data_IF_066719755770
#
_entry.id   IF_066719755770
#
_cell.length_a   1.000
_cell.length_b   1.000
_cell.length_c   1.000
_cell.angle_alpha   90.00
_cell.angle_beta   90.00
_cell.angle_gamma   90.00
#
_symmetry.space_group_name_H-M   'P 1'
#
loop_
_entity.id
_entity.type
_entity.pdbx_description
1 polymer ?
#
# COMPACT_ATOMS: atom_id res chain seq x y z
N UNK A 1 -23.60 -26.16 39.51
CA UNK A 1 -23.51 -24.58 39.03
C UNK A 1 -22.97 -25.39 37.39
N UNK A 2 -23.82 -25.15 36.65
CA UNK A 2 -23.27 -25.70 34.91
C UNK A 2 -22.82 -24.11 34.11
N UNK A 3 -21.57 -24.06 34.59
CA UNK A 3 -21.38 -22.69 33.46
C UNK A 3 -21.87 -22.92 31.95
N UNK A 4 -22.81 -21.78 31.97
CA UNK A 4 -23.13 -21.44 30.08
C UNK A 4 -22.11 -20.87 29.38
N UNK A 5 -21.55 -21.85 29.04
CA UNK A 5 -20.76 -20.96 28.02
C UNK A 5 -21.29 -20.78 26.74
N UNK A 6 -21.56 -19.36 26.60
CA UNK A 6 -22.30 -18.36 25.72
C UNK A 6 -21.38 -18.76 24.27
N UNK A 7 -22.11 -19.73 23.12
CA UNK A 7 -21.40 -19.96 22.30
C UNK A 7 -21.48 -19.26 21.32
N UNK A 8 -19.78 -18.17 20.80
CA UNK A 8 -19.94 -17.71 19.86
C UNK A 8 -20.67 -17.75 18.68
N UNK A 9 -22.07 -17.27 18.21
CA UNK A 9 -22.41 -17.34 17.35
C UNK A 9 -21.62 -16.33 16.12
N UNK A 10 -20.86 -16.75 15.19
CA UNK A 10 -20.29 -16.39 14.07
C UNK A 10 -21.17 -15.53 13.17
N UNK A 11 -21.32 -13.81 13.02
CA UNK A 11 -22.05 -12.95 12.61
C UNK A 11 -21.72 -13.38 11.08
N UNK A 12 -22.28 -13.22 10.47
CA UNK A 12 -22.53 -12.90 8.97
C UNK A 12 -22.45 -11.27 8.89
N UNK A 13 -21.45 -10.47 7.96
CA UNK A 13 -21.07 -9.42 7.50
C UNK A 13 -20.84 -9.22 6.16
N UNK A 14 -20.87 -8.20 5.71
CA UNK A 14 -20.70 -7.99 4.06
C UNK A 14 -19.51 -6.70 3.98
N UNK A 15 -18.66 -6.57 3.12
CA UNK A 15 -17.42 -5.49 2.99
C UNK A 15 -16.99 -5.71 2.07
N UNK A 16 -16.30 -4.80 1.22
CA UNK A 16 -15.75 -4.61 0.01
C UNK A 16 -14.13 -4.32 0.71
N UNK A 17 -13.52 -4.82 -0.27
CA UNK A 17 -12.15 -5.45 0.27
C UNK A 17 -11.15 -5.15 -1.06
N UNK A 18 -9.85 -5.13 -0.65
CA UNK A 18 -8.70 -5.32 -1.54
C UNK A 18 -8.01 -6.93 -1.25
N UNK A 19 -7.62 -7.25 -2.02
CA UNK A 19 -6.31 -8.37 -1.43
C UNK A 19 -5.17 -8.17 -1.13
N UNK A 20 -4.87 -8.22 -0.65
CA UNK A 20 -3.66 -7.63 0.10
C UNK A 20 -2.13 -8.97 -0.08
N UNK A 21 -2.27 -10.52 0.12
CA UNK A 21 -1.51 -11.28 0.36
C UNK A 21 -2.73 -12.70 0.24
N UNK A 22 -1.93 -13.72 -0.07
CA UNK A 22 -2.77 -14.94 0.42
C UNK A 22 -1.54 -16.08 0.74
N UNK A 23 -2.06 -16.76 1.41
CA UNK A 23 -0.93 -17.74 2.21
C UNK A 23 -1.40 -19.81 1.69
N UNK A 24 -0.76 -20.54 2.03
CA UNK A 24 -1.64 -21.59 2.29
C UNK A 24 -1.91 -22.35 3.55
N UNK A 25 -2.68 -22.80 3.70
CA UNK A 25 -3.20 -23.34 4.43
C UNK A 25 -3.66 -24.67 4.79
N UNK A 26 -2.55 -25.79 4.72
CA UNK A 26 -2.91 -27.17 4.45
C UNK A 26 -3.42 -27.39 3.08
N UNK A 27 -3.60 -28.67 3.16
CA UNK A 27 -3.78 -29.24 1.47
C UNK A 27 -4.91 -27.74 0.75
N UNK A 28 -5.83 -27.38 0.77
CA UNK A 28 -7.03 -27.20 -0.18
C UNK A 28 -7.57 -25.73 0.36
N UNK A 29 -7.04 -25.10 1.49
CA UNK A 29 -7.27 -23.88 2.26
C UNK A 29 -5.88 -22.57 1.82
N UNK A 30 -6.75 -21.47 2.35
CA UNK A 30 -6.12 -20.22 2.03
C UNK A 30 -6.04 -19.57 3.38
N UNK A 31 -5.33 -18.71 3.74
CA UNK A 31 -5.50 -17.27 4.66
C UNK A 31 -5.15 -16.52 3.74
N UNK A 32 -5.93 -15.36 3.11
CA UNK A 32 -6.09 -14.17 2.31
C UNK A 32 -6.33 -12.98 3.55
N UNK A 33 -5.05 -12.04 3.36
CA UNK A 33 -5.00 -10.70 4.32
C UNK A 33 -5.30 -9.80 3.23
N UNK A 34 -6.79 -9.01 3.78
CA UNK A 34 -7.46 -8.47 3.18
C UNK A 34 -7.07 -6.74 4.01
N UNK A 35 -7.47 -5.62 3.18
CA UNK A 35 -7.54 -4.58 3.61
C UNK A 35 -9.13 -3.82 2.80
N UNK A 36 -10.33 -4.59 4.09
CA UNK A 36 -11.45 -3.45 4.09
C UNK A 36 -11.73 -2.46 4.19
N UNK A 37 -12.75 -1.88 3.46
CA UNK A 37 -13.43 -0.72 3.30
C UNK A 37 -13.95 -0.18 5.08
N UNK A 38 -14.41 -1.26 5.71
CA UNK A 38 -14.78 -0.55 6.55
C UNK A 38 -14.36 -1.33 7.88
N UNK A 39 -13.54 -2.35 8.24
CA UNK A 39 -13.01 -3.26 8.77
C UNK A 39 -11.67 -3.16 9.27
N UNK A 40 -10.94 -2.30 8.29
CA UNK A 40 -9.43 -2.08 7.99
C UNK A 40 -8.81 -3.49 7.53
N UNK A 41 -7.45 -3.78 8.30
CA UNK A 41 -6.78 -5.20 7.65
C UNK A 41 -8.04 -6.08 8.27
N UNK A 42 -7.69 -7.32 7.43
CA UNK A 42 -7.91 -8.47 8.81
C UNK A 42 -7.74 -9.68 7.31
N UNK A 43 -7.57 -10.63 8.49
CA UNK A 43 -7.49 -12.16 7.77
C UNK A 43 -8.34 -12.94 7.81
N UNK A 44 -8.77 -13.73 6.77
CA UNK A 44 -9.64 -15.27 6.72
C UNK A 44 -9.65 -15.81 5.77
N UNK A 45 -9.86 -17.37 6.64
CA UNK A 45 -9.95 -18.51 5.73
C UNK A 45 -10.58 -18.50 4.64
N UNK A 46 -10.13 -18.86 3.54
CA UNK A 46 -11.00 -19.53 2.23
C UNK A 46 -10.89 -21.17 2.25
N UNK A 47 -12.02 -21.65 2.62
CA UNK A 47 -11.52 -23.61 2.59
C UNK A 47 -11.95 -23.59 1.42
N UNK A 48 -11.23 -24.84 0.79
CA UNK A 48 -11.34 -25.57 -0.76
C UNK A 48 -10.92 -24.88 -1.83
N UNK A 49 -10.49 -23.75 -1.24
CA UNK A 49 -10.02 -22.43 -2.11
C UNK A 49 -9.44 -23.12 -3.44
N UNK A 50 -8.39 -23.93 -3.06
CA UNK A 50 -7.50 -24.39 -4.15
C UNK A 50 -7.74 -25.85 -4.88
N UNK A 51 -9.24 -26.74 -4.87
CA UNK A 51 -9.66 -27.49 -5.11
C UNK A 51 -10.34 -26.66 -6.35
N UNK A 52 -10.55 -27.70 -7.37
CA UNK A 52 -10.50 -27.57 -8.86
C UNK A 52 -11.97 -27.25 -8.85
N UNK A 53 -12.99 -27.52 -7.79
CA UNK A 53 -14.37 -27.67 -8.10
C UNK A 53 -14.69 -26.24 -7.17
N UNK A 54 -13.47 -25.27 -7.04
CA UNK A 54 -13.27 -24.00 -5.97
C UNK A 54 -14.60 -23.35 -6.47
N UNK A 55 -15.73 -22.96 -5.87
CA UNK A 55 -16.81 -21.70 -5.92
C UNK A 55 -15.98 -20.45 -5.64
N UNK A 56 -14.85 -20.15 -5.02
CA UNK A 56 -13.83 -18.74 -5.36
C UNK A 56 -13.40 -18.54 -6.37
N UNK A 57 -13.19 -19.27 -7.07
CA UNK A 57 -11.82 -19.47 -8.14
C UNK A 57 -10.55 -18.77 -7.88
N UNK A 58 -10.00 -17.89 -8.98
CA UNK A 58 -9.32 -16.60 -9.34
C UNK A 58 -9.89 -15.15 -8.52
N UNK A 59 -10.86 -15.12 -7.76
CA UNK A 59 -11.72 -13.88 -7.13
C UNK A 59 -10.49 -13.50 -5.90
N UNK A 60 -10.14 -14.36 -5.03
CA UNK A 60 -8.84 -14.41 -3.77
C UNK A 60 -7.84 -14.31 -4.58
N UNK A 61 -7.28 -14.11 -5.46
CA UNK A 61 -5.60 -13.73 -5.68
C UNK A 61 -5.19 -12.29 -5.29
N UNK A 62 -4.06 -11.27 -5.17
CA UNK A 62 -3.56 -10.74 -4.94
C UNK A 62 -3.76 -9.55 -5.97
N UNK A 63 -4.24 -8.04 -5.46
CA UNK A 63 -4.54 -7.30 -6.38
C UNK A 63 -5.98 -7.06 -6.52
N UNK A 64 -6.78 -7.88 -6.15
CA UNK A 64 -8.21 -8.33 -6.69
C UNK A 64 -9.37 -7.45 -5.75
N UNK A 65 -9.78 -6.67 -6.47
CA UNK A 65 -11.10 -6.34 -5.12
C UNK A 65 -11.81 -6.87 -5.76
N UNK A 66 -12.81 -6.90 -4.44
CA UNK A 66 -13.95 -8.05 -3.96
C UNK A 66 -15.01 -7.65 -3.19
N UNK A 67 -16.33 -7.95 -3.34
CA UNK A 67 -17.24 -7.67 -2.58
C UNK A 67 -17.28 -8.86 -1.82
N UNK A 68 -17.59 -9.45 -0.72
CA UNK A 68 -17.33 -10.30 0.23
C UNK A 68 -18.47 -10.43 1.54
N UNK A 69 -18.33 -11.69 1.88
CA UNK A 69 -19.51 -11.80 3.10
C UNK A 69 -18.57 -12.89 3.74
N UNK A 70 -18.16 -12.54 5.12
CA UNK A 70 -17.20 -12.77 6.09
C UNK A 70 -18.24 -13.63 7.70
N UNK A 71 -18.02 -14.58 7.55
CA UNK A 71 -18.42 -14.99 9.34
C UNK A 71 -17.37 -15.02 9.85
N UNK A 72 -17.73 -14.17 11.12
CA UNK A 72 -16.68 -13.79 12.52
C UNK A 72 -17.06 -13.06 13.01
N UNK A 73 -16.53 -12.50 14.00
CA UNK A 73 -17.45 -11.12 14.41
C UNK A 73 -16.24 -9.80 14.24
N UNK A 74 -17.20 -8.76 13.70
CA UNK A 74 -16.53 -7.63 12.92
C UNK A 74 -15.80 -6.73 14.81
N UNK A 75 -16.65 -7.20 15.65
CA UNK A 75 -15.82 -6.40 16.65
C UNK A 75 -14.55 -6.88 17.63
N UNK A 76 -14.05 -7.94 16.94
CA UNK A 76 -12.96 -8.52 17.28
C UNK A 76 -12.78 -9.63 18.30
N UNK A 77 -13.98 -10.08 19.11
CA UNK A 77 -14.05 -10.78 20.23
C UNK A 77 -14.15 -12.51 19.32
N UNK A 78 -13.47 -13.00 19.95
CA UNK A 78 -13.56 -14.64 19.84
C UNK A 78 -12.02 -14.88 18.62
N UNK A 79 -12.13 -15.81 17.66
CA UNK A 79 -11.67 -15.91 16.77
C UNK A 79 -10.85 -14.92 15.81
N UNK A 80 -8.94 -14.70 16.01
CA UNK A 80 -8.12 -13.63 14.90
C UNK A 80 -8.80 -14.03 13.68
N UNK A 81 -9.55 -14.90 13.17
CA UNK A 81 -9.61 -15.39 11.84
C UNK A 81 -11.19 -15.39 11.32
N UNK A 82 -11.06 -14.72 10.35
CA UNK A 82 -12.81 -14.65 9.89
C UNK A 82 -12.76 -16.07 8.94
N UNK A 83 -13.65 -16.54 8.21
CA UNK A 83 -14.14 -17.26 7.32
C UNK A 83 -15.02 -16.52 5.76
N UNK A 84 -14.45 -16.83 5.00
CA UNK A 84 -14.94 -16.24 3.36
C UNK A 84 -16.70 -16.83 3.61
N UNK A 85 -17.35 -16.52 3.55
CA UNK A 85 -18.48 -17.36 2.96
C UNK A 85 -18.73 -17.24 1.49
N UNK A 86 -18.96 -15.58 1.34
CA UNK A 86 -19.38 -15.76 -0.43
C UNK A 86 -17.92 -14.68 -0.81
N UNK A 87 -17.85 -14.78 -2.23
CA UNK A 87 -17.08 -13.62 -3.01
C UNK A 87 -17.76 -13.30 -4.20
N UNK A 88 -17.64 -12.39 -4.43
CA UNK A 88 -17.78 -11.83 -6.02
C UNK A 88 -16.48 -10.35 -6.26
N UNK A 89 -16.21 -10.94 -7.89
CA UNK A 89 -15.35 -9.67 -8.41
C UNK A 89 -15.76 -8.45 -8.12
N UNK A 90 -15.40 -7.35 -7.75
CA UNK A 90 -15.39 -5.88 -8.59
C UNK A 90 -14.70 -5.82 -9.87
N UNK A 91 -13.54 -5.88 -9.44
CA UNK A 91 -12.36 -6.01 -10.53
C UNK A 91 -11.26 -6.72 -10.04
N UNK A 92 -10.86 -7.48 -10.82
CA UNK A 92 -9.59 -8.45 -11.03
C UNK A 92 -8.16 -7.65 -11.28
N UNK A 93 -7.41 -7.07 -10.89
CA UNK A 93 -6.35 -5.96 -11.73
C UNK A 93 -5.28 -7.45 -11.76
N UNK A 94 -5.12 -8.42 -10.72
CA UNK A 94 -4.32 -9.27 -11.06
C UNK A 94 -3.69 -9.72 -12.63
N UNK A 95 -4.72 -10.04 -13.21
CA UNK A 95 -3.99 -10.35 -15.18
C UNK A 95 -3.96 -9.68 -15.65
N UNK A 96 -3.87 -7.95 -15.71
CA UNK A 96 -2.74 -6.83 -16.58
C UNK A 96 -1.63 -6.58 -15.88
N UNK A 97 -1.48 -6.96 -14.29
CA UNK A 97 -0.49 -6.44 -13.30
C UNK A 97 0.44 -7.80 -13.85
N UNK A 98 -0.02 -9.08 -13.70
CA UNK A 98 0.86 -10.04 -13.32
C UNK A 98 1.33 -10.03 -14.92
N UNK A 99 0.92 -9.77 -16.06
CA UNK A 99 1.79 -9.81 -17.38
C UNK A 99 2.73 -8.38 -17.46
N UNK A 100 2.73 -7.37 -16.46
CA UNK A 100 4.29 -6.81 -16.95
C UNK A 100 4.86 -6.28 -15.16
N UNK A 101 5.74 -6.93 -15.64
CA UNK A 101 7.05 -7.13 -13.74
C UNK A 101 7.13 -5.73 -13.54
N UNK A 102 7.43 -4.53 -14.26
CA UNK A 102 7.15 -3.34 -13.61
C UNK A 102 5.95 -2.68 -12.57
N UNK A 103 4.94 -3.08 -13.35
CA UNK A 103 3.85 -3.32 -12.64
C UNK A 103 3.17 -4.20 -11.41
N UNK A 104 3.65 -5.44 -11.58
CA UNK A 104 3.37 -6.26 -10.55
C UNK A 104 4.42 -5.77 -9.12
N UNK A 105 5.67 -5.54 -9.78
CA UNK A 105 6.66 -5.38 -8.33
C UNK A 105 6.26 -4.07 -7.60
N UNK A 106 5.66 -3.49 -8.20
CA UNK A 106 5.08 -1.99 -7.50
C UNK A 106 3.76 -2.48 -6.85
N UNK A 107 3.10 -3.05 -8.03
CA UNK A 107 1.75 -3.24 -7.07
C UNK A 107 1.72 -4.54 -5.59
N UNK A 108 3.28 -5.58 -5.69
CA UNK A 108 3.38 -5.76 -4.75
C UNK A 108 3.90 -5.50 -3.35
N UNK A 109 5.06 -3.64 -3.45
CA UNK A 109 5.64 -3.11 -2.83
C UNK A 109 3.99 -2.52 -2.21
N UNK A 110 3.19 -2.02 -2.49
CA UNK A 110 1.98 -1.21 -2.37
C UNK A 110 1.16 -2.34 -1.35
N UNK A 111 0.94 -3.48 -2.00
CA UNK A 111 0.09 -4.65 -0.66
C UNK A 111 0.87 -4.47 0.51
N UNK A 112 2.26 -4.78 0.11
CA UNK A 112 3.32 -4.99 1.82
C UNK A 112 3.37 -3.76 2.52
N UNK A 113 3.45 -2.29 1.67
CA UNK A 113 3.21 -1.14 2.59
C UNK A 113 1.76 -0.85 3.45
N UNK A 114 0.68 -1.45 2.76
CA UNK A 114 -0.96 -1.41 3.25
C UNK A 114 -1.10 -2.28 4.46
N UNK A 115 -0.23 -3.42 4.23
CA UNK A 115 -0.21 -4.62 5.20
C UNK A 115 0.70 -3.59 6.64
N UNK A 116 1.71 -2.79 6.41
CA UNK A 116 2.22 -2.59 6.92
C UNK A 116 2.06 -1.23 8.10
N UNK A 117 1.31 -0.38 7.13
CA UNK A 117 0.71 0.75 7.59
C UNK A 117 -0.85 0.35 8.37
N UNK A 118 -1.39 -1.07 8.58
CA UNK A 118 -2.38 -1.60 9.52
C UNK A 118 -1.87 -2.04 10.37
N UNK A 119 -0.99 -2.14 11.19
CA UNK A 119 -0.20 -2.99 12.30
C UNK A 119 -1.41 -3.87 12.97
N UNK A 120 -2.55 -2.90 13.66
CA UNK A 120 -3.52 -3.69 14.31
C UNK A 120 -4.75 -3.98 13.17
N UNK A 121 -4.92 -5.37 13.87
CA UNK A 121 -6.36 -6.12 12.98
C UNK A 121 -7.51 -5.43 12.83
N UNK A 122 -7.98 -5.30 12.24
CA UNK A 122 -9.78 -4.45 12.70
C UNK A 122 -9.75 -3.11 12.76
N UNK A 123 -8.70 -2.13 12.57
CA UNK A 123 -9.05 -0.97 12.72
C UNK A 123 -9.15 -0.02 11.44
N UNK A 124 -10.52 0.72 11.45
CA UNK A 124 -10.72 1.39 9.39
C UNK A 124 -9.45 1.92 9.31
N UNK A 125 -9.83 1.63 8.64
CA UNK A 125 -8.46 2.33 7.34
C UNK A 125 -8.60 3.08 6.27
N UNK A 126 -9.99 3.60 5.85
CA UNK A 126 -10.76 3.89 4.65
C UNK A 126 -10.27 4.84 3.88
N UNK A 127 -9.06 5.68 4.22
CA UNK A 127 -8.35 6.59 3.11
C UNK A 127 -7.25 5.65 2.79
N UNK A 128 -7.03 4.98 3.58
CA UNK A 128 -5.87 4.08 2.86
C UNK A 128 -6.24 2.60 1.78
N UNK A 129 -7.74 2.31 2.06
CA UNK A 129 -8.12 1.33 1.40
C UNK A 129 -8.42 2.22 0.03
N UNK A 130 -8.64 3.48 -0.12
CA UNK A 130 -9.39 4.13 -1.09
C UNK A 130 -7.88 4.65 -2.01
N UNK A 131 -6.58 4.29 -1.10
CA UNK A 131 -5.15 4.94 -1.94
C UNK A 131 -5.22 4.11 -2.82
N UNK A 132 -4.75 2.39 -1.89
CA UNK A 132 -4.60 1.12 -2.35
C UNK A 132 -5.51 0.41 -3.53
N UNK A 133 -6.80 1.09 -3.52
CA UNK A 133 -7.75 0.83 -4.45
C UNK A 133 -7.28 1.60 -5.94
N UNK A 134 -6.91 2.77 -5.85
CA UNK A 134 -6.90 3.89 -6.89
C UNK A 134 -5.10 3.67 -7.40
N UNK A 135 -4.68 2.95 -6.96
CA UNK A 135 -2.95 3.21 -6.98
C UNK A 135 -3.38 1.73 -7.90
N UNK A 136 -3.93 0.99 -7.69
CA UNK A 136 -4.08 -0.49 -8.81
C UNK A 136 -5.04 -0.32 -9.99
N UNK A 137 -6.09 0.78 -9.54
CA UNK A 137 -6.12 1.12 -11.26
C UNK A 137 -5.91 1.87 -12.03
N UNK A 138 -4.80 2.42 -11.31
CA UNK A 138 -4.03 3.17 -11.80
C UNK A 138 -2.62 2.39 -12.32
N UNK A 139 -1.79 1.03 -12.08
CA UNK A 139 -1.50 0.84 -12.69
C UNK A 139 -1.89 -0.48 -13.43
N UNK A 140 -3.09 -0.67 -13.24
CA UNK A 140 -3.77 -1.33 -14.65
C UNK A 140 -4.37 -1.04 -15.56
N UNK A 141 -4.37 0.43 -15.41
CA UNK A 141 -4.61 1.58 -16.57
C UNK A 141 -3.77 1.50 -17.41
N UNK A 142 -2.18 1.76 -16.65
CA UNK A 142 -0.94 2.43 -17.68
C UNK A 142 -0.87 3.53 -18.23
N UNK A 143 -1.72 4.08 -17.69
CA UNK A 143 -1.15 5.62 -17.85
C UNK A 143 0.00 5.89 -17.74
N UNK A 144 0.32 5.23 -16.42
CA UNK A 144 1.83 5.95 -15.69
C UNK A 144 2.71 5.09 -15.39
N UNK A 145 3.81 5.32 -15.44
CA UNK A 145 5.13 4.74 -15.24
C UNK A 145 4.64 4.17 -13.22
N UNK A 146 5.33 2.65 -13.44
CA UNK A 146 4.71 1.64 -12.31
C UNK A 146 5.24 2.26 -10.93
N UNK A 147 6.88 2.76 -11.30
CA UNK A 147 7.46 3.64 -10.51
C UNK A 147 6.76 4.68 -9.67
N UNK A 148 6.48 5.88 -10.78
CA UNK A 148 5.67 7.09 -10.18
C UNK A 148 4.46 6.65 -9.67
N UNK A 149 3.28 5.98 -9.85
CA UNK A 149 2.18 5.18 -9.40
C UNK A 149 2.81 5.10 -7.79
N UNK A 150 4.02 4.02 -7.31
CA UNK A 150 4.38 3.40 -6.48
C UNK A 150 4.93 4.70 -5.60
N UNK A 151 5.48 5.54 -6.06
CA UNK A 151 6.30 6.77 -5.42
C UNK A 151 5.13 7.33 -4.76
N UNK A 152 3.82 7.96 -5.73
CA UNK A 152 3.15 8.55 -5.40
C UNK A 152 2.14 7.93 -4.14
N UNK A 153 2.02 6.53 -4.02
CA UNK A 153 1.00 5.77 -3.39
C UNK A 153 2.22 5.77 -1.93
N UNK A 154 3.42 5.62 -1.86
CA UNK A 154 4.21 5.68 -0.82
C UNK A 154 3.82 7.04 -0.25
N UNK A 155 4.21 8.48 -1.27
CA UNK A 155 4.48 9.33 -0.60
C UNK A 155 2.96 9.91 0.63
N UNK A 156 2.01 9.42 0.03
CA UNK A 156 0.60 10.00 0.50
C UNK A 156 0.13 8.85 1.36
N UNK A 157 0.29 7.51 1.32
CA UNK A 157 0.48 6.53 2.80
C UNK A 157 1.56 6.86 3.81
N UNK A 158 2.43 7.68 3.21
CA UNK A 158 3.31 7.80 5.05
C UNK A 158 2.43 9.47 5.45
N UNK A 159 1.32 10.31 4.72
CA UNK A 159 0.92 11.32 5.06
C UNK A 159 -0.61 10.73 5.46
N UNK A 160 -1.09 9.94 5.67
CA UNK A 160 -1.99 9.50 6.21
C UNK A 160 -1.23 8.61 7.86
N UNK A 161 -0.23 8.12 7.83
CA UNK A 161 0.66 7.69 8.87
C UNK A 161 1.37 8.86 9.70
N UNK A 162 0.90 9.94 9.36
CA UNK A 162 1.76 11.50 10.12
C UNK A 162 3.32 11.79 9.98
N UNK A 163 3.54 10.79 8.37
CA UNK A 163 5.38 10.65 7.96
C UNK A 163 5.57 11.62 6.98
N UNK A 164 4.91 12.43 5.86
CA UNK A 164 5.06 13.03 5.37
C UNK A 164 6.48 14.00 4.95
N UNK A 165 7.30 14.00 4.17
CA UNK A 165 8.05 14.47 4.16
C UNK A 165 7.97 15.80 3.67
N UNK A 166 8.63 16.99 4.55
CA UNK A 166 8.39 18.61 3.84
C UNK A 166 9.07 18.91 2.54
N UNK A 167 8.65 19.26 1.87
CA UNK A 167 9.49 19.69 0.37
C UNK A 167 9.04 20.77 -0.11
N UNK A 168 8.11 21.78 0.30
CA UNK A 168 7.59 23.27 0.21
C UNK A 168 8.79 24.02 1.37
N UNK A 169 8.91 23.42 2.76
CA UNK A 169 9.32 24.49 3.43
C UNK A 169 10.64 23.80 4.31
N UNK A 170 11.21 24.04 5.39
CA UNK A 170 11.97 23.56 6.18
C UNK A 170 10.89 22.80 6.80
N UNK A 171 11.86 21.72 7.32
CA UNK A 171 10.85 20.31 7.87
C UNK A 171 11.35 21.04 9.98
N UNK A 172 12.34 21.75 9.53
CA UNK A 172 12.87 22.14 11.42
C UNK A 172 12.28 23.04 11.84
N UNK A 173 12.14 24.27 10.91
CA UNK A 173 12.01 25.57 11.29
C UNK A 173 11.08 25.81 10.59
N UNK A 174 10.01 24.98 9.41
CA UNK A 174 9.29 25.96 8.88
C UNK A 174 8.76 26.73 7.99
N UNK A 175 10.63 27.31 7.48
CA UNK A 175 10.70 28.69 6.57
C UNK A 175 10.03 28.08 5.67
N UNK A 176 9.20 28.50 4.93
CA UNK A 176 8.94 28.36 3.51
C UNK A 176 9.89 28.53 2.54
N UNK A 177 9.87 27.92 1.45
CA UNK A 177 10.33 28.23 0.05
C UNK A 177 11.16 26.53 -0.71
N UNK A 178 11.75 26.36 -1.76
CA UNK A 178 12.66 25.62 -1.81
C UNK A 178 13.90 25.51 -1.32
N UNK A 179 14.27 24.70 -0.82
CA UNK A 179 15.55 24.14 0.01
C UNK A 179 16.03 23.52 -0.70
N UNK A 180 18.01 23.39 -0.70
CA UNK A 180 18.42 22.35 -2.10
C UNK A 180 18.97 21.58 -0.35
N UNK A 181 18.65 21.02 0.68
CA UNK A 181 19.00 20.00 1.53
C UNK A 181 18.11 19.10 1.47
N UNK A 182 18.04 17.74 1.95
CA UNK A 182 16.93 17.03 2.71
C UNK A 182 17.65 15.86 3.46
N UNK A 183 16.79 15.97 4.34
CA UNK A 183 17.51 15.48 5.88
C UNK A 183 16.21 14.46 5.92
N UNK A 184 16.61 12.89 5.78
CA UNK A 184 15.47 12.01 6.06
C UNK A 184 15.48 12.16 7.78
N UNK A 185 16.49 12.47 8.45
CA UNK A 185 15.92 12.31 10.08
C UNK A 185 15.57 13.30 10.55
N UNK A 186 15.24 14.93 9.96
CA UNK A 186 14.50 15.96 9.86
C UNK A 186 13.29 15.92 9.74
N UNK A 187 12.98 14.79 8.71
CA UNK A 187 11.63 14.53 8.03
C UNK A 187 11.48 15.73 7.12
N UNK A 188 12.34 15.76 5.76
CA UNK A 188 12.28 16.81 4.82
C UNK A 188 13.18 17.33 4.51
N UNK A 189 13.04 18.43 4.16
CA UNK A 189 13.93 19.26 3.11
C UNK A 189 14.11 20.87 4.02
N UNK A 190 15.36 20.76 3.84
CA UNK A 190 15.89 22.27 5.26
C UNK A 190 16.45 23.02 4.81
N UNK A 191 16.59 24.01 5.43
CA UNK A 191 17.22 25.27 5.02
C UNK A 191 19.10 25.49 5.27
N UNK A 192 19.50 25.97 4.95
CA UNK A 192 20.67 26.24 5.30
C UNK A 192 21.46 26.47 6.67
N UNK A 193 20.45 26.88 7.31
CA UNK A 193 20.72 27.23 9.22
C UNK A 193 20.41 25.78 9.85
N UNK A 194 19.44 25.39 9.44
CA UNK A 194 19.09 23.92 9.80
C UNK A 194 19.49 22.55 9.41
N UNK A 195 20.67 22.67 8.19
CA UNK A 195 21.21 21.48 7.72
C UNK A 195 21.61 20.62 8.77
N UNK A 196 21.54 19.66 9.00
CA UNK A 196 22.21 18.61 9.88
C UNK A 196 23.80 18.07 8.84
N UNK A 197 24.47 17.86 9.32
CA UNK A 197 26.01 16.99 8.34
C UNK A 197 25.15 15.73 7.82
N UNK A 198 25.38 15.44 6.80
CA UNK A 198 25.44 14.13 5.94
C UNK A 198 23.34 14.77 5.33
N UNK A 199 23.03 15.35 4.92
CA UNK A 199 21.81 16.03 4.37
C UNK A 199 22.10 15.66 2.78
N UNK A 200 21.19 15.27 2.30
CA UNK A 200 21.52 14.89 0.95
C UNK A 200 21.27 16.31 0.02
N UNK A 201 21.31 16.26 -1.17
CA UNK A 201 21.85 17.46 -1.72
C UNK A 201 20.64 16.84 -3.07
N UNK A 202 19.88 16.78 -3.45
CA UNK A 202 18.91 16.54 -4.58
C UNK A 202 18.48 17.23 -5.42
N UNK A 203 18.81 17.26 -6.57
CA UNK A 203 18.26 18.92 -7.63
C UNK A 203 16.53 19.06 -7.14
N UNK A 204 16.86 19.94 -7.81
CA UNK A 204 15.50 20.70 -7.41
C UNK A 204 14.15 20.36 -7.68
N UNK A 205 14.42 19.85 -9.18
CA UNK A 205 13.23 18.78 -10.05
C UNK A 205 12.72 17.92 -9.14
N UNK A 206 13.98 16.73 -8.67
CA UNK A 206 13.27 16.01 -7.67
C UNK A 206 12.38 16.34 -6.40
N UNK A 207 12.54 17.41 -5.39
CA UNK A 207 11.91 17.82 -4.54
C UNK A 207 10.18 18.56 -5.38
N UNK A 208 10.17 18.73 -6.46
CA UNK A 208 9.46 19.73 -7.33
C UNK A 208 8.50 17.94 -7.46
N UNK A 209 9.08 17.24 -8.48
CA UNK A 209 8.50 16.16 -8.43
C UNK A 209 8.07 15.06 -7.31
N UNK A 210 8.61 15.24 -5.75
CA UNK A 210 7.73 14.56 -4.94
C UNK A 210 6.34 15.30 -4.11
N UNK A 211 6.59 16.85 -4.30
CA UNK A 211 5.52 17.85 -4.62
C UNK A 211 4.44 17.26 -5.55
N UNK A 212 4.57 17.32 -6.61
CA UNK A 212 3.99 17.14 -8.00
C UNK A 212 2.75 15.29 -7.56
N UNK A 213 3.72 14.20 -7.27
CA UNK A 213 3.55 13.10 -6.67
C UNK A 213 2.68 13.08 -5.71
N UNK A 214 3.04 13.90 -4.60
CA UNK A 214 1.64 13.97 -3.07
C UNK A 214 0.70 14.60 -3.44
N UNK A 215 0.39 15.73 -4.59
CA UNK A 215 -0.59 16.48 -4.84
C UNK A 215 -1.62 15.52 -6.19
N UNK A 216 -0.84 14.86 -6.70
CA UNK A 216 -1.54 14.17 -7.70
C UNK A 216 -1.38 14.67 -9.18
N UNK A 217 -0.26 15.61 -9.13
CA UNK A 217 0.58 16.60 -10.48
C UNK A 217 1.33 15.69 -11.45
N UNK A 218 0.25 15.02 -12.43
CA UNK A 218 0.60 13.66 -13.19
C UNK A 218 1.12 14.40 -14.10
N UNK A 219 0.78 15.98 -14.84
CA UNK A 219 1.23 16.41 -15.65
C UNK A 219 2.45 17.09 -15.46
N UNK A 220 2.78 17.43 -14.42
CA UNK A 220 4.51 17.12 -14.15
C UNK A 220 5.08 16.20 -14.05
N UNK A 221 4.90 15.42 -13.40
CA UNK A 221 5.21 13.79 -12.64
C UNK A 221 5.81 13.14 -13.88
N UNK A 222 4.71 13.12 -14.84
CA UNK A 222 5.01 11.96 -16.21
C UNK A 222 6.24 12.93 -16.97
N UNK A 223 6.43 14.11 -17.10
CA UNK A 223 6.99 14.51 -17.78
C UNK A 223 8.95 14.75 -17.68
N UNK A 224 8.89 14.46 -15.93
CA UNK A 224 9.85 14.03 -15.81
C UNK A 224 11.25 13.49 -16.08
N UNK A 225 12.44 13.43 -16.06
CA UNK A 225 13.90 12.77 -16.99
C UNK A 225 13.65 11.61 -15.52
N UNK A 226 14.11 10.91 -16.27
CA UNK A 226 14.85 9.66 -15.65
C UNK A 226 15.36 9.47 -13.99
N UNK A 227 16.38 10.26 -14.36
CA UNK A 227 17.80 10.84 -13.45
C UNK A 227 16.77 11.18 -12.11
N UNK A 228 15.97 11.93 -12.42
CA UNK A 228 15.16 12.65 -11.37
C UNK A 228 14.13 11.68 -10.57
N UNK A 229 13.20 10.88 -11.86
CA UNK A 229 12.78 10.11 -11.26
C UNK A 229 13.30 8.93 -9.94
N UNK A 230 14.66 8.22 -10.73
CA UNK A 230 15.60 7.78 -9.74
C UNK A 230 16.14 8.19 -8.74
N UNK A 231 16.40 9.50 -8.47
CA UNK A 231 16.45 10.27 -7.45
C UNK A 231 15.20 10.08 -6.10
N UNK A 232 14.45 11.03 -6.92
CA UNK A 232 13.13 10.82 -5.85
C UNK A 232 12.85 9.45 -5.22
N UNK A 233 12.66 8.54 -6.12
CA UNK A 233 12.44 7.61 -5.58
C UNK A 233 13.29 7.21 -4.53
N UNK A 234 14.60 7.05 -4.70
CA UNK A 234 15.60 6.79 -3.55
C UNK A 234 15.25 7.26 -2.19
N UNK A 235 14.77 9.26 -2.33
CA UNK A 235 14.48 9.48 -1.03
C UNK A 235 13.16 9.17 -0.45
N UNK A 236 11.85 9.02 -1.70
CA UNK A 236 10.41 8.46 -0.85
C UNK A 236 11.40 7.14 -0.23
N UNK A 237 11.92 6.26 -0.76
CA UNK A 237 12.12 4.91 0.01
C UNK A 237 13.35 4.80 1.01
N UNK A 238 14.00 5.67 1.21
CA UNK A 238 15.08 6.25 2.73
C UNK A 238 13.94 6.60 3.46
N UNK A 239 13.34 7.96 3.01
CA UNK A 239 12.42 8.20 4.15
C UNK A 239 11.43 7.27 4.64
N UNK A 240 10.57 6.51 4.29
CA UNK A 240 9.72 5.64 4.26
C UNK A 240 10.12 4.14 5.38
N UNK A 241 11.54 3.99 4.72
CA UNK A 241 12.64 3.05 5.74
C UNK A 241 12.99 3.53 7.10
N UNK A 242 13.20 4.85 7.16
CA UNK A 242 13.59 4.92 8.18
C UNK A 242 12.20 5.42 9.63
N UNK A 243 10.69 5.67 8.73
CA UNK A 243 9.63 5.86 10.02
C UNK A 243 9.35 4.48 9.82
N UNK A 244 9.91 3.44 9.03
CA UNK A 244 8.84 1.67 9.54
C UNK A 244 10.00 1.23 10.10
N UNK A 245 10.88 1.16 10.62
CA UNK A 245 11.68 0.56 11.09
C UNK A 245 12.24 -1.06 10.56
N UNK A 246 11.62 -1.17 9.91
CA UNK A 246 11.94 -2.67 8.91
C UNK A 246 11.78 -2.22 7.15
N UNK A 247 12.87 -2.32 6.60
CA UNK A 247 12.97 -2.25 5.35
C UNK A 247 11.17 -3.28 4.65
N UNK A 248 10.97 -2.67 3.77
CA UNK A 248 10.11 -3.59 2.75
C UNK A 248 10.68 -4.53 2.14
N UNK A 249 10.28 -5.36 1.72
CA UNK A 249 11.13 -6.93 1.31
C UNK A 249 10.79 -7.04 0.11
N UNK A 250 9.46 -6.43 -0.58
CA UNK A 250 9.15 -6.14 -2.31
C UNK A 250 9.63 -4.92 -2.79
N UNK A 251 10.04 -4.00 -1.91
CA UNK A 251 11.27 -2.29 -2.67
C UNK A 251 12.36 -2.46 -3.19
N UNK A 252 13.32 -3.56 -2.84
CA UNK A 252 14.27 -3.82 -3.70
C UNK A 252 14.40 -4.55 -4.98
N UNK A 253 12.89 -4.76 -5.10
CA UNK A 253 12.38 -6.03 -6.25
C UNK A 253 11.43 -5.37 -7.40
N UNK A 254 11.31 -3.92 -7.34
CA UNK A 254 10.83 -2.71 -8.15
C UNK A 254 11.56 -2.53 -8.77
N UNK A 255 11.06 -3.07 -10.18
CA UNK A 255 11.72 -2.67 -11.13
C UNK A 255 11.46 -1.20 -11.97
N UNK A 256 12.21 -0.26 -11.41
CA UNK A 256 11.98 1.13 -12.50
C UNK A 256 13.30 1.25 -13.76
N UNK A 257 13.27 0.02 -14.52
CA UNK A 257 13.92 0.55 -15.49
C UNK A 257 12.47 0.88 -16.63
N UNK A 258 12.25 1.79 -16.80
CA UNK A 258 11.50 2.26 -18.03
C UNK A 258 11.63 1.56 -19.09
N UNK A 259 10.91 0.41 -19.70
CA UNK A 259 11.39 0.66 -21.42
C UNK A 259 10.87 1.61 -22.13
N UNK A 260 12.28 2.13 -22.86
CA UNK A 260 12.27 2.88 -23.38
C UNK A 260 11.33 2.53 -25.03
N UNK A 261 9.99 3.17 -24.62
CA UNK A 261 9.09 2.54 -25.65
C UNK A 261 9.26 3.43 -27.19
#
# INVERSE_FOLDING_TARGET
>A
MAGVTAGYRRQLYRDDAVVLRVQKLGESDRIVTLLTRRHGRLRAVARGVRRTSSRFGARLEPFGHIDLQLAGSPEGVGSPLHSVSQVEAVSLYGKSLLSDYPRYTAASAICETAERLTPVEREPALRLFQLTLGAFKALAAGEHSGGLVLDAYLLRAMAFAGWAPAVTECAVCGTPGQHAAFSVPAGGAVCPDCRPPGAAHPSPATLGLMSALSSGDWAVADHTEPSVRRECSGLVAAHLQWHMERALRSLPLVDRRELNS
#
